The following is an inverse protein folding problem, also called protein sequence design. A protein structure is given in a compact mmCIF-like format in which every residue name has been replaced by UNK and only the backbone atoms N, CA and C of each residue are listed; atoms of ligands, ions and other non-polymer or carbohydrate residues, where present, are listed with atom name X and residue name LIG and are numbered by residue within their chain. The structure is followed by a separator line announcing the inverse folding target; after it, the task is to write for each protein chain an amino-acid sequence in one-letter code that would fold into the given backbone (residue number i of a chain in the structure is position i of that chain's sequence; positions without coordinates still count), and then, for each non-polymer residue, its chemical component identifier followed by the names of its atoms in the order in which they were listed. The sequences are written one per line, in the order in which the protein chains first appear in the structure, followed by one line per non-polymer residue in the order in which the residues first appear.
data_IF_418486474375
#
_entry.id   IF_418486474375
#
_cell.length_a   1.000
_cell.length_b   1.000
_cell.length_c   1.000
_cell.angle_alpha   90.00
_cell.angle_beta   90.00
_cell.angle_gamma   90.00
#
_symmetry.space_group_name_H-M   'P 1'
#
loop_
_entity.id
_entity.type
_entity.pdbx_description
1 polymer ?
#
# COMPACT_ATOMS: atom_id res chain seq x y z
N UNK A 1 34.98 2.42 18.91
CA UNK A 1 33.50 2.50 18.28
C UNK A 1 33.68 3.76 18.15
N UNK A 2 33.58 3.54 16.23
CA UNK A 2 33.60 4.92 15.55
C UNK A 2 32.22 5.14 15.15
N UNK A 3 31.74 6.72 15.14
CA UNK A 3 31.35 7.17 14.48
C UNK A 3 31.01 7.48 13.29
N UNK A 4 30.07 7.01 12.75
CA UNK A 4 29.72 6.89 11.33
C UNK A 4 29.15 7.68 10.57
N UNK A 5 29.64 8.20 9.32
CA UNK A 5 28.86 9.50 8.99
C UNK A 5 27.75 8.75 7.77
N UNK A 6 26.53 8.81 7.43
CA UNK A 6 25.94 8.45 6.41
C UNK A 6 24.74 9.47 6.02
N UNK A 7 24.58 9.11 4.29
CA UNK A 7 23.39 9.98 3.96
C UNK A 7 22.69 9.26 3.21
N UNK A 8 21.78 9.49 3.01
CA UNK A 8 20.58 8.93 2.34
C UNK A 8 20.73 9.21 0.86
N UNK A 9 19.69 8.59 -0.06
CA UNK A 9 19.22 8.82 -1.67
C UNK A 9 19.01 10.22 -1.69
N UNK A 10 18.55 10.19 -2.91
CA UNK A 10 17.68 11.65 -3.04
C UNK A 10 16.12 11.28 -2.83
N UNK A 11 14.99 9.82 -2.93
CA UNK A 11 14.30 9.86 -2.64
C UNK A 11 13.77 8.49 -1.53
N UNK A 12 15.24 8.85 -0.90
CA UNK A 12 15.14 8.01 0.56
C UNK A 12 15.44 8.60 1.72
N UNK A 13 14.96 8.15 2.36
CA UNK A 13 15.44 9.26 4.14
C UNK A 13 16.44 7.93 5.04
N UNK A 14 16.58 8.63 6.02
CA UNK A 14 17.18 7.59 6.69
C UNK A 14 16.76 7.94 8.12
N UNK A 15 16.62 6.60 8.96
CA UNK A 15 15.81 6.59 9.96
C UNK A 15 16.64 6.05 11.15
N UNK A 16 16.30 6.83 12.35
CA UNK A 16 17.40 6.27 13.35
C UNK A 16 16.95 6.16 15.06
N UNK A 17 17.53 4.91 15.70
CA UNK A 17 16.73 4.51 16.54
C UNK A 17 18.01 4.16 17.21
N UNK A 18 17.77 4.44 19.00
CA UNK A 18 18.41 3.68 19.66
C UNK A 18 18.31 5.05 20.82
N UNK A 19 20.14 4.66 21.61
CA UNK A 19 20.37 5.69 23.09
C UNK A 19 20.57 6.89 22.01
N UNK A 20 19.97 7.99 22.86
CA UNK A 20 19.71 9.47 23.35
C UNK A 20 18.74 10.12 22.03
N UNK A 21 17.49 9.09 21.51
CA UNK A 21 16.41 9.35 20.33
C UNK A 21 14.90 8.72 21.31
N UNK A 22 14.27 9.77 21.59
CA UNK A 22 13.07 9.25 22.06
C UNK A 22 12.28 8.72 20.82
N UNK A 23 12.10 7.57 20.39
CA UNK A 23 11.39 7.43 19.50
C UNK A 23 11.95 6.88 18.18
N UNK A 24 11.72 7.89 17.22
CA UNK A 24 12.47 7.54 15.67
C UNK A 24 12.37 8.91 15.17
N UNK A 25 13.76 9.02 14.54
CA UNK A 25 14.41 10.18 13.75
C UNK A 25 14.54 9.99 12.58
N UNK A 26 13.87 10.87 11.57
CA UNK A 26 13.73 10.65 10.33
C UNK A 26 14.83 11.82 9.94
N UNK A 27 15.56 11.61 8.65
CA UNK A 27 16.77 12.62 8.68
C UNK A 27 17.21 12.20 7.06
N UNK A 28 18.04 13.46 6.33
CA UNK A 28 18.34 13.16 5.08
C UNK A 28 20.19 12.38 5.16
N UNK A 29 20.40 13.26 6.24
CA UNK A 29 21.95 13.05 6.70
C UNK A 29 22.14 12.85 7.77
N UNK A 30 22.95 11.79 8.87
CA UNK A 30 23.34 12.13 10.12
C UNK A 30 24.43 10.83 10.57
N UNK A 31 25.27 11.52 11.33
CA UNK A 31 26.01 10.81 12.08
C UNK A 31 25.60 10.47 13.02
N UNK A 32 25.60 8.99 13.13
CA UNK A 32 25.77 7.93 14.16
C UNK A 32 26.13 7.58 14.94
N UNK A 33 25.45 7.58 15.81
CA UNK A 33 26.44 7.25 17.45
C UNK A 33 26.61 5.56 17.70
N UNK A 34 27.97 5.73 18.62
CA UNK A 34 27.91 3.79 19.05
C UNK A 34 26.20 3.99 19.92
N UNK A 35 25.93 2.45 19.67
CA UNK A 35 24.49 2.17 20.22
C UNK A 35 23.37 2.85 19.71
N UNK A 36 23.74 3.27 18.43
CA UNK A 36 22.51 3.59 17.37
C UNK A 36 22.23 2.65 15.97
N UNK A 37 20.84 2.23 15.85
CA UNK A 37 20.78 1.68 14.38
C UNK A 37 20.07 2.70 13.75
N UNK A 38 20.17 2.15 12.10
CA UNK A 38 19.58 2.72 11.59
C UNK A 38 19.53 1.99 10.09
N UNK A 39 18.37 2.25 9.65
CA UNK A 39 17.87 1.98 8.11
C UNK A 39 17.46 3.19 7.03
N UNK A 40 17.09 2.55 5.59
CA UNK A 40 16.64 3.45 4.60
C UNK A 40 15.28 3.58 4.32
N UNK A 41 14.71 4.25 4.05
CA UNK A 41 13.03 4.43 4.08
C UNK A 41 13.00 5.20 2.52
N UNK A 42 12.53 4.19 1.55
CA UNK A 42 12.01 4.93 0.28
C UNK A 42 10.48 5.15 0.13
N UNK A 43 10.90 7.07 -0.47
CA UNK A 43 9.63 7.75 -0.34
C UNK A 43 8.95 7.33 -1.87
N UNK A 44 9.06 6.52 -2.74
CA UNK A 44 8.57 6.04 -4.14
C UNK A 44 7.17 5.19 -3.90
N UNK A 45 5.83 5.81 -4.48
CA UNK A 45 4.91 5.11 -4.38
C UNK A 45 5.02 3.79 -5.17
N UNK A 46 4.43 2.49 -4.34
CA UNK A 46 4.70 1.50 -5.19
C UNK A 46 3.24 1.18 -5.87
N UNK A 47 3.05 -0.27 -6.87
CA UNK A 47 2.02 -1.00 -6.91
C UNK A 47 1.65 -1.70 -6.50
N UNK A 48 0.38 -1.94 -6.09
CA UNK A 48 -0.43 -3.42 -5.86
C UNK A 48 -1.61 -4.14 -6.92
N UNK A 49 -0.94 -4.83 -7.27
CA UNK A 49 -1.72 -5.58 -8.30
C UNK A 49 -2.80 -6.69 -7.44
N UNK A 50 -4.28 -6.72 -7.53
CA UNK A 50 -5.00 -7.50 -7.31
C UNK A 50 -6.06 -8.29 -8.48
N UNK A 51 -5.77 -9.75 -8.08
CA UNK A 51 -7.37 -10.42 -9.14
C UNK A 51 -7.77 -11.05 -8.07
N UNK A 52 -9.55 -10.10 -7.40
CA UNK A 52 -9.89 -10.75 -6.77
C UNK A 52 -11.69 -11.13 -7.51
N UNK A 53 -12.29 -11.99 -6.31
CA UNK A 53 -13.49 -12.34 -6.98
C UNK A 53 -14.49 -11.64 -5.95
N UNK A 54 -15.69 -10.95 -6.35
CA UNK A 54 -16.48 -9.83 -5.69
C UNK A 54 -17.76 -9.87 -5.96
N UNK A 55 -18.55 -9.89 -4.86
CA UNK A 55 -20.02 -9.97 -4.91
C UNK A 55 -20.61 -8.66 -5.30
N UNK A 56 -21.51 -8.33 -6.67
CA UNK A 56 -22.39 -7.19 -6.40
C UNK A 56 -23.38 -7.21 -5.48
N UNK A 57 -23.93 -5.80 -5.51
CA UNK A 57 -25.46 -5.61 -4.61
C UNK A 57 -26.68 -6.48 -4.76
N UNK A 58 -26.66 -6.88 -6.54
CA UNK A 58 -27.60 -7.72 -6.84
C UNK A 58 -26.63 -9.66 -6.71
N UNK A 59 -26.01 -9.50 -5.97
CA UNK A 59 -25.69 -11.11 -5.99
C UNK A 59 -24.79 -11.58 -6.94
N UNK A 60 -24.39 -11.22 -7.81
CA UNK A 60 -23.94 -11.93 -9.22
C UNK A 60 -21.99 -11.67 -8.95
N UNK A 61 -21.60 -12.77 -8.85
CA UNK A 61 -20.32 -12.73 -8.65
C UNK A 61 -19.05 -12.54 -9.78
N UNK A 62 -18.54 -11.75 -9.73
CA UNK A 62 -17.66 -11.18 -10.87
C UNK A 62 -15.85 -10.96 -10.50
N UNK A 63 -14.65 -11.42 -11.17
CA UNK A 63 -13.86 -11.17 -11.03
C UNK A 63 -13.22 -10.06 -11.88
N UNK A 64 -12.21 -9.09 -10.48
CA UNK A 64 -11.91 -7.71 -11.25
C UNK A 64 -10.37 -7.83 -10.97
N UNK A 65 -9.75 -7.15 -12.19
CA UNK A 65 -7.93 -6.95 -11.83
C UNK A 65 -8.02 -5.12 -11.37
N UNK A 66 -7.62 -5.24 -9.94
CA UNK A 66 -7.32 -3.87 -9.93
C UNK A 66 -5.69 -3.37 -9.47
N UNK A 67 -5.20 -2.48 -10.09
CA UNK A 67 -3.86 -1.76 -9.75
C UNK A 67 -4.17 -0.49 -8.78
N UNK A 68 -3.68 -0.54 -7.44
CA UNK A 68 -3.35 0.31 -6.74
C UNK A 68 -1.98 1.06 -6.54
N UNK A 69 -1.86 2.14 -6.45
CA UNK A 69 -0.77 2.86 -6.17
C UNK A 69 -0.63 3.71 -4.98
N UNK A 70 0.12 2.89 -4.30
CA UNK A 70 0.32 3.54 -2.95
C UNK A 70 1.76 4.17 -2.62
N UNK A 71 1.42 5.11 -1.28
CA UNK A 71 2.82 5.55 -1.41
C UNK A 71 2.46 6.47 -0.11
N UNK A 72 3.64 6.27 0.62
CA UNK A 72 3.88 7.35 2.16
C UNK A 72 3.05 8.67 1.65
N UNK A 73 3.03 9.39 2.98
CA UNK A 73 2.39 11.02 2.80
C UNK A 73 3.89 11.64 2.86
N UNK A 74 4.30 12.40 2.31
CA UNK A 74 5.55 13.28 2.35
C UNK A 74 5.49 14.75 3.30
N UNK A 75 3.82 15.02 3.00
CA UNK A 75 3.67 16.59 3.63
C UNK A 75 4.08 16.39 4.73
N UNK A 76 3.90 15.02 6.02
CA UNK A 76 3.67 15.43 6.94
C UNK A 76 5.24 14.53 7.79
N UNK A 77 5.53 14.46 8.82
CA UNK A 77 6.40 14.74 9.73
C UNK A 77 6.23 13.57 10.53
N UNK A 78 4.59 13.43 11.44
CA UNK A 78 4.21 12.66 12.05
C UNK A 78 3.90 11.44 10.87
N UNK A 79 2.65 11.58 10.02
CA UNK A 79 2.40 10.44 8.62
C UNK A 79 3.68 9.72 8.50
N UNK A 80 5.08 10.41 8.28
CA UNK A 80 6.18 9.89 7.87
C UNK A 80 6.78 8.92 9.11
N UNK A 81 6.53 9.61 10.12
CA UNK A 81 7.14 8.75 11.73
C UNK A 81 6.16 6.98 11.86
N UNK A 82 4.90 7.17 11.35
CA UNK A 82 4.03 6.50 11.73
C UNK A 82 4.34 5.17 10.80
N UNK A 83 4.84 5.81 9.22
CA UNK A 83 5.12 4.73 8.30
C UNK A 83 6.42 4.32 8.30
N UNK A 84 7.32 4.36 9.14
CA UNK A 84 8.72 4.22 9.87
C UNK A 84 8.89 3.32 10.75
N UNK A 85 7.06 3.66 11.71
CA UNK A 85 7.37 2.36 12.39
C UNK A 85 6.40 1.03 12.15
N UNK A 86 5.73 1.26 10.59
CA UNK A 86 4.63 0.06 9.92
C UNK A 86 5.64 -0.67 9.65
N UNK A 87 7.41 -1.06 8.99
CA UNK A 87 7.73 -1.78 8.39
C UNK A 87 8.11 -3.16 9.26
N UNK A 88 7.24 -3.99 10.30
CA UNK A 88 7.34 -4.83 10.85
C UNK A 88 6.87 -5.64 9.60
N UNK A 89 7.44 -7.19 9.44
CA UNK A 89 6.76 -8.10 8.27
C UNK A 89 5.85 -8.42 8.15
N UNK A 90 5.25 -8.37 9.44
CA UNK A 90 3.49 -9.33 10.01
C UNK A 90 2.87 -8.15 9.43
N UNK A 91 2.70 -6.85 9.10
CA UNK A 91 1.90 -5.84 9.07
C UNK A 91 1.64 -6.02 7.47
N UNK A 92 2.21 -6.20 6.33
CA UNK A 92 2.35 -6.23 4.96
C UNK A 92 0.70 -7.25 4.57
N UNK A 93 0.69 -8.14 5.08
CA UNK A 93 -0.66 -8.87 5.23
C UNK A 93 -1.96 -8.57 6.16
N UNK A 94 -1.36 -7.25 6.80
CA UNK A 94 -2.52 -6.61 7.37
C UNK A 94 -3.06 -5.37 6.01
N UNK A 95 -2.57 -4.67 5.17
CA UNK A 95 -2.46 -3.97 3.89
C UNK A 95 -3.33 -4.43 3.31
N UNK A 96 -2.55 -5.99 2.88
CA UNK A 96 -3.55 -6.69 1.84
C UNK A 96 -4.69 -7.12 1.88
N UNK A 97 -5.15 -7.58 3.74
CA UNK A 97 -6.01 -7.73 3.84
C UNK A 97 -7.37 -6.50 3.86
N UNK A 98 -7.10 -5.38 4.09
CA UNK A 98 -7.40 -3.92 4.23
C UNK A 98 -8.02 -3.54 2.96
N UNK A 99 -7.22 -3.64 1.87
CA UNK A 99 -7.65 -3.62 0.05
C UNK A 99 -8.80 -4.37 -0.15
N UNK A 100 -8.68 -5.83 -0.03
CA UNK A 100 -9.14 -6.68 -0.65
C UNK A 100 -10.84 -6.22 -0.02
N UNK A 101 -10.88 -6.01 1.64
CA UNK A 101 -12.30 -5.90 1.80
C UNK A 101 -12.81 -4.63 1.82
N UNK A 102 -12.48 -3.74 2.11
CA UNK A 102 -12.39 -2.56 1.72
C UNK A 102 -13.11 -2.19 0.31
N UNK A 103 -12.56 -2.73 -0.31
CA UNK A 103 -13.11 -2.84 -1.90
C UNK A 103 -14.21 -3.90 -2.33
N UNK A 104 -14.36 -5.14 -1.72
CA UNK A 104 -15.34 -6.23 -1.87
C UNK A 104 -16.77 -5.35 -0.81
N UNK A 105 -16.52 -4.48 0.07
CA UNK A 105 -17.04 -3.63 1.02
C UNK A 105 -18.48 -2.68 0.14
N UNK A 106 -17.52 -1.98 -0.89
CA UNK A 106 -17.92 -1.07 -2.18
C UNK A 106 -18.62 -1.20 -2.84
N UNK A 107 -18.13 -2.77 -3.28
CA UNK A 107 -18.67 -3.11 -4.41
C UNK A 107 -20.10 -4.39 -4.28
N UNK A 108 -20.21 -4.82 -2.99
CA UNK A 108 -21.26 -5.26 -2.23
C UNK A 108 -22.45 -4.12 -2.28
N UNK A 109 -22.19 -2.67 -1.84
CA UNK A 109 -23.04 -1.67 -2.19
C UNK A 109 -23.33 -1.28 -3.21
N UNK A 110 -23.06 -1.98 -4.44
CA UNK A 110 -23.48 -0.88 -5.85
C UNK A 110 -23.59 -2.27 -6.80
N UNK A 111 -24.81 -1.76 -7.87
CA UNK A 111 -25.13 -2.81 -8.73
C UNK A 111 -23.99 -2.85 -9.68
N UNK A 112 -24.37 -4.11 -10.43
CA UNK A 112 -22.74 -4.82 -11.05
C UNK A 112 -23.25 -3.55 -12.42
N UNK A 113 -24.07 -3.12 -12.79
CA UNK A 113 -24.15 -2.17 -13.75
C UNK A 113 -24.08 -1.11 -13.28
N UNK A 114 -24.05 -0.34 -12.25
CA UNK A 114 -23.45 0.80 -11.64
C UNK A 114 -21.83 0.51 -11.52
N UNK A 115 -20.81 -0.31 -11.17
CA UNK A 115 -19.87 -0.86 -11.26
C UNK A 115 -19.42 -0.22 -12.46
N UNK A 116 -20.30 -1.18 -13.58
CA UNK A 116 -19.80 -1.05 -15.40
C UNK A 116 -19.74 0.31 -15.80
N UNK A 117 -20.96 1.08 -15.42
CA UNK A 117 -21.24 2.15 -15.78
C UNK A 117 -20.70 3.62 -15.03
N UNK A 118 -20.60 3.29 -13.96
CA UNK A 118 -20.10 4.58 -12.67
C UNK A 118 -18.94 3.76 -12.42
N UNK A 119 -17.58 3.29 -13.31
CA UNK A 119 -16.43 3.06 -12.57
C UNK A 119 -15.70 4.48 -12.06
N UNK A 120 -16.04 5.75 -11.66
CA UNK A 120 -15.40 6.44 -11.20
C UNK A 120 -15.89 6.64 -10.28
N UNK A 121 -17.32 6.47 -10.21
CA UNK A 121 -17.84 6.59 -8.35
C UNK A 121 -17.64 5.27 -7.67
N UNK A 122 -17.56 3.84 -8.38
CA UNK A 122 -16.50 2.91 -7.63
C UNK A 122 -15.25 3.80 -7.38
N UNK A 123 -14.73 3.91 -8.12
CA UNK A 123 -13.06 4.33 -8.10
C UNK A 123 -12.77 5.39 -6.80
N UNK A 124 -14.02 6.11 -6.79
CA UNK A 124 -13.70 7.20 -5.38
C UNK A 124 -14.73 6.53 -4.26
N UNK A 125 -15.44 5.77 -4.27
CA UNK A 125 -15.81 5.32 -3.02
C UNK A 125 -14.31 3.82 -2.55
N UNK A 126 -13.94 3.42 -3.56
CA UNK A 126 -12.57 2.92 -2.53
C UNK A 126 -11.31 3.67 -2.44
N UNK A 127 -11.37 4.28 -3.00
CA UNK A 127 -10.05 5.48 -2.35
C UNK A 127 -10.82 6.17 -1.23
N UNK A 128 -11.82 6.80 -1.20
CA UNK A 128 -12.40 6.75 0.07
C UNK A 128 -12.13 6.58 0.91
N UNK A 129 -12.44 4.87 1.19
CA UNK A 129 -12.24 3.95 2.44
C UNK A 129 -11.22 3.64 2.58
N UNK A 130 -9.79 3.35 1.60
CA UNK A 130 -8.80 2.75 1.95
C UNK A 130 -8.26 4.05 2.50
N UNK A 131 -8.21 5.18 2.10
CA UNK A 131 -7.65 6.30 2.81
C UNK A 131 -7.69 7.11 4.18
N UNK A 132 -8.99 6.79 4.89
CA UNK A 132 -9.33 6.65 6.00
C UNK A 132 -8.76 5.39 6.71
N UNK A 133 -8.81 4.36 6.44
CA UNK A 133 -7.96 3.15 6.76
C UNK A 133 -6.29 3.00 6.51
N UNK A 134 -6.17 3.48 5.75
CA UNK A 134 -4.16 4.01 5.47
C UNK A 134 -3.55 5.36 5.90
N UNK A 135 -4.66 6.31 6.13
CA UNK A 135 -4.06 8.23 7.15
C UNK A 135 -3.10 7.62 8.13
N UNK A 136 -3.99 6.75 9.34
CA UNK A 136 -3.18 5.79 10.79
C UNK A 136 -2.05 5.29 10.26
N UNK A 137 -1.57 4.78 9.51
CA UNK A 137 -0.49 4.33 9.43
C UNK A 137 0.54 5.08 8.22
N UNK A 138 -0.13 6.11 8.29
CA UNK A 138 1.08 7.08 7.30
C UNK A 138 1.43 6.73 5.99
N UNK A 139 0.08 6.32 5.17
CA UNK A 139 -0.27 5.77 3.78
C UNK A 139 -1.33 6.91 2.89
N UNK A 140 -0.79 6.63 1.62
CA UNK A 140 -2.32 7.72 1.24
C UNK A 140 -1.79 6.74 -0.42
N UNK A 141 -3.66 6.51 -0.83
CA UNK A 141 -3.64 5.92 -2.28
C UNK A 141 -3.59 7.19 -3.27
N UNK A 142 -2.48 7.21 -4.08
CA UNK A 142 -2.68 7.70 -5.28
C UNK A 142 -3.39 7.71 -6.55
N UNK A 143 -3.68 6.75 -6.17
CA UNK A 143 -4.49 5.98 -7.39
C UNK A 143 -4.88 4.30 -7.50
N UNK A 144 -6.15 4.62 -7.94
CA UNK A 144 -7.07 2.88 -8.67
C UNK A 144 -6.97 2.99 -9.59
N UNK A 145 -6.57 1.78 -10.40
CA UNK A 145 -6.64 1.51 -11.93
C UNK A 145 -7.10 -0.04 -12.02
N UNK A 146 -8.35 0.25 -12.54
CA UNK A 146 -9.31 -1.30 -12.86
C UNK A 146 -8.50 -1.43 -14.06
N UNK A 147 -8.11 -2.94 -14.38
CA UNK A 147 -7.37 -3.20 -15.45
C UNK A 147 -8.54 -3.50 -16.43
N UNK A 148 -9.51 -4.22 -16.02
CA UNK A 148 -10.42 -5.40 -16.99
C UNK A 148 -11.88 -4.90 -16.53
N UNK A 149 -12.62 -4.87 -17.70
CA UNK A 149 -13.91 -5.23 -17.51
C UNK A 149 -14.62 -6.16 -16.51
N UNK A 150 -15.08 -6.37 -15.64
CA UNK A 150 -15.05 -7.64 -14.89
C UNK A 150 -16.27 -8.60 -15.61
N UNK A 151 -15.94 -9.71 -15.76
CA UNK A 151 -16.32 -10.92 -16.52
C UNK A 151 -17.27 -11.57 -15.01
N UNK A 152 -18.21 -11.83 -15.25
CA UNK A 152 -19.00 -12.97 -14.60
C UNK A 152 -18.34 -14.16 -15.17
N UNK A 153 -17.94 -14.90 -13.64
CA UNK A 153 -17.80 -16.16 -13.34
C UNK A 153 -18.51 -17.78 -14.34
N UNK A 154 -19.49 -17.33 -15.02
CA UNK A 154 -20.21 -18.10 -15.97
C UNK A 154 -19.57 -18.81 -17.11
N UNK A 155 -18.41 -18.56 -17.69
CA UNK A 155 -17.68 -19.09 -18.55
C UNK A 155 -16.08 -18.00 -18.68
N UNK A 156 -15.32 -18.11 -18.24
CA UNK A 156 -13.75 -17.75 -18.75
C UNK A 156 -13.61 -18.74 -17.98
N UNK A 157 -12.51 -19.40 -19.04
CA UNK A 157 -11.31 -19.93 -19.00
C UNK A 157 -10.36 -19.97 -17.91
N UNK A 158 -10.43 -20.35 -16.98
CA UNK A 158 -8.90 -20.54 -15.85
C UNK A 158 -7.79 -20.68 -16.56
N UNK A 159 -7.44 -20.44 -17.58
CA UNK A 159 -5.68 -20.41 -17.72
C UNK A 159 -4.95 -19.19 -17.61
N UNK A 160 -5.01 -18.28 -16.21
CA UNK A 160 -4.28 -17.34 -15.88
C UNK A 160 -4.08 -17.30 -14.37
N UNK A 161 -3.44 -18.53 -13.89
CA UNK A 161 -3.02 -18.47 -13.00
C UNK A 161 -3.25 -17.09 -11.64
N UNK A 162 -3.06 -16.84 -10.60
CA UNK A 162 -3.39 -15.35 -10.09
C UNK A 162 -1.53 -15.27 -10.06
N UNK A 163 -1.20 -14.00 -10.71
CA UNK A 163 0.15 -13.49 -10.60
C UNK A 163 0.09 -13.42 -9.23
N UNK A 164 0.75 -13.79 -8.75
CA UNK A 164 2.06 -13.30 -7.34
C UNK A 164 1.88 -12.24 -7.11
N UNK A 165 1.64 -11.25 -6.16
CA UNK A 165 2.01 -10.00 -6.63
C UNK A 165 3.70 -9.78 -6.54
N UNK A 166 4.12 -9.17 -7.76
CA UNK A 166 5.25 -9.43 -8.18
C UNK A 166 6.46 -8.89 -6.55
N UNK A 167 6.43 -9.91 -6.16
CA UNK A 167 7.66 -10.04 -5.18
C UNK A 167 9.03 -9.71 -5.79
N UNK A 168 9.33 -8.86 -6.65
CA UNK A 168 9.95 -8.51 -7.88
C UNK A 168 10.14 -7.26 -7.55
N UNK A 169 10.01 -6.33 -6.35
CA UNK A 169 10.74 -5.69 -6.21
C UNK A 169 10.74 -5.48 -4.75
N UNK A 170 11.71 -6.61 -4.66
CA UNK A 170 12.69 -7.59 -3.36
C UNK A 170 13.05 -5.79 -2.84
N UNK A 171 12.17 -6.03 -1.19
CA UNK A 171 12.69 -5.53 0.12
C UNK A 171 13.95 -5.78 0.31
N UNK A 172 15.17 -5.15 -0.66
CA UNK A 172 16.14 -5.82 -0.71
C UNK A 172 17.08 -4.63 0.39
N UNK A 173 16.99 -4.50 1.26
CA UNK A 173 17.46 -3.81 2.15
C UNK A 173 17.34 -4.46 3.91
N UNK A 174 18.22 -5.14 3.93
CA UNK A 174 18.93 -6.04 5.43
C UNK A 174 18.19 -5.45 6.56
#
# INVERSE_FOLDING_TARGET
MFIKYRVAGTSEYLVIRGRGIEGIKICKKALIWPFQKYFYIDMLPFNYSYRMDITSADMLEFTVSIDYTIGPIVDDEDALIRYAKFRSKRRLGVMDCVIVNETRSVAASMTMEEIFMRIQDFKRGVINNLDREFSPFGFQVYNVHVLDRPCVARRCDYSAQPGKPSSDNKFKYF
#
